data_IF_327413740345
#
_entry.id   IF_327413740345
#
_cell.length_a   1.000
_cell.length_b   1.000
_cell.length_c   1.000
_cell.angle_alpha   90.00
_cell.angle_beta   90.00
_cell.angle_gamma   90.00
#
_symmetry.space_group_name_H-M   'P 1'
#
loop_
_entity.id
_entity.type
_entity.pdbx_description
1 polymer ?
#
# COMPACT_ATOMS: atom_id res chain seq x y z
N UNK A 1 27.33 9.47 11.71
CA UNK A 1 26.35 10.19 10.87
C UNK A 1 24.65 10.96 10.20
N UNK A 2 24.19 10.81 10.98
CA UNK A 2 23.12 11.39 11.48
C UNK A 2 23.38 12.44 11.77
N UNK A 3 23.89 13.15 12.42
CA UNK A 3 24.86 14.16 13.26
C UNK A 3 25.09 15.19 12.38
N UNK A 4 26.14 14.44 11.12
CA UNK A 4 26.57 15.93 10.46
C UNK A 4 25.69 16.05 9.34
N UNK A 5 24.37 15.20 8.96
CA UNK A 5 23.69 15.09 7.40
C UNK A 5 22.27 16.49 8.23
N UNK A 6 22.04 16.91 9.51
CA UNK A 6 21.66 17.24 10.68
C UNK A 6 21.81 18.93 10.44
N UNK A 7 23.32 18.53 10.87
CA UNK A 7 23.61 20.70 10.60
C UNK A 7 23.55 20.82 8.76
N UNK A 8 24.13 20.07 8.00
CA UNK A 8 24.22 20.34 6.49
C UNK A 8 22.95 21.26 5.98
N UNK A 9 22.19 20.31 6.62
CA UNK A 9 20.14 20.47 6.37
C UNK A 9 19.68 21.60 7.19
N UNK A 10 19.92 22.79 8.02
CA UNK A 10 19.42 23.67 8.63
C UNK A 10 20.35 25.25 8.69
N UNK A 11 20.00 25.58 7.77
CA UNK A 11 20.40 27.06 7.19
C UNK A 11 19.79 28.33 7.87
N UNK A 12 18.73 28.24 8.08
CA UNK A 12 17.11 28.83 8.80
C UNK A 12 17.07 28.65 9.98
N UNK A 13 17.64 27.49 11.00
CA UNK A 13 17.32 28.08 12.08
C UNK A 13 16.10 27.53 12.67
N UNK A 14 15.69 26.73 12.33
CA UNK A 14 14.20 25.97 12.67
C UNK A 14 14.29 24.88 13.78
N UNK A 15 14.02 24.73 14.62
CA UNK A 15 14.19 23.79 15.77
C UNK A 15 13.75 22.40 15.27
N UNK A 16 14.51 21.33 14.37
CA UNK A 16 14.02 20.21 14.07
C UNK A 16 13.16 19.61 15.61
N UNK A 17 12.34 19.26 15.35
CA UNK A 17 10.97 18.04 15.84
C UNK A 17 11.93 17.23 16.06
N UNK A 18 12.38 16.71 17.56
CA UNK A 18 12.71 15.87 17.67
C UNK A 18 12.16 14.76 18.63
N UNK A 19 11.62 13.94 17.05
CA UNK A 19 11.15 12.53 16.88
C UNK A 19 11.52 11.57 17.54
N UNK A 20 11.43 11.15 18.48
CA UNK A 20 12.10 9.79 19.56
C UNK A 20 10.89 8.70 19.42
N UNK A 21 11.36 7.62 18.17
CA UNK A 21 10.82 6.66 18.22
C UNK A 21 10.73 5.24 18.89
N UNK A 22 10.00 5.19 19.86
CA UNK A 22 9.99 4.07 21.10
C UNK A 22 9.51 3.29 20.60
N UNK A 23 10.27 2.27 20.77
CA UNK A 23 9.51 0.56 20.71
C UNK A 23 9.13 0.29 22.18
N UNK A 24 8.14 -0.26 23.12
CA UNK A 24 7.90 -0.41 24.27
C UNK A 24 7.58 -1.76 24.18
N UNK A 25 8.47 -2.37 24.80
CA UNK A 25 8.63 -3.71 25.20
C UNK A 25 7.90 -3.93 26.61
N UNK A 26 6.90 -3.84 26.52
CA UNK A 26 6.10 -4.79 28.14
C UNK A 26 6.00 -5.94 28.13
N UNK A 27 6.87 -6.75 29.18
CA UNK A 27 6.28 -8.14 29.33
C UNK A 27 5.18 -8.76 29.52
N UNK A 28 4.15 -7.69 30.01
CA UNK A 28 2.47 -7.96 30.45
C UNK A 28 1.86 -7.94 29.09
N UNK A 29 2.41 -7.60 27.88
CA UNK A 29 1.48 -7.30 26.61
C UNK A 29 1.89 -8.53 25.84
N UNK A 30 0.71 -9.09 24.82
CA UNK A 30 -0.06 -10.11 24.09
C UNK A 30 1.39 -10.21 23.25
N UNK A 31 2.12 -11.04 23.65
CA UNK A 31 3.67 -11.93 22.76
C UNK A 31 3.82 -12.11 21.83
N UNK A 32 2.11 -12.32 21.09
CA UNK A 32 2.35 -12.40 19.97
C UNK A 32 1.71 -11.70 18.97
N UNK A 33 1.94 -10.36 19.15
CA UNK A 33 1.36 -8.85 18.68
C UNK A 33 2.64 -8.02 17.91
N UNK A 34 3.52 -9.03 18.40
CA UNK A 34 5.24 -7.72 18.16
C UNK A 34 6.46 -8.44 18.29
N UNK A 35 6.30 -9.82 17.74
CA UNK A 35 7.38 -10.70 18.18
C UNK A 35 8.89 -10.13 17.33
N UNK A 36 9.75 -10.07 17.68
CA UNK A 36 11.15 -9.89 16.80
C UNK A 36 11.00 -10.59 15.40
N UNK A 37 11.22 -10.09 14.08
CA UNK A 37 11.05 -10.63 12.74
C UNK A 37 12.50 -12.02 12.73
N UNK A 38 11.64 -13.04 12.79
CA UNK A 38 12.89 -14.22 12.83
C UNK A 38 13.43 -14.41 11.41
N UNK A 39 12.96 -13.98 10.22
CA UNK A 39 13.39 -13.61 8.86
C UNK A 39 13.26 -12.55 8.34
N UNK A 40 14.29 -12.75 7.06
CA UNK A 40 14.09 -11.89 6.50
C UNK A 40 13.83 -11.61 5.20
N UNK A 41 12.33 -12.90 5.18
CA UNK A 41 11.34 -12.11 4.16
C UNK A 41 10.36 -12.08 5.02
N UNK A 42 9.35 -11.50 4.05
CA UNK A 42 7.78 -10.80 4.08
C UNK A 42 7.35 -11.99 3.62
N UNK A 43 6.07 -12.65 4.15
CA UNK A 43 4.80 -13.28 3.45
C UNK A 43 3.55 -12.69 3.71
N UNK A 44 2.64 -12.85 3.01
CA UNK A 44 0.95 -12.43 3.12
C UNK A 44 0.64 -13.85 3.20
N UNK A 45 -0.53 -13.91 4.55
CA UNK A 45 -1.04 -15.25 4.92
C UNK A 45 -2.63 -15.13 5.03
N UNK A 46 -3.44 -15.48 4.25
CA UNK A 46 -5.00 -15.49 3.84
C UNK A 46 -5.57 -16.75 4.30
N UNK A 47 -6.36 -16.75 4.37
CA UNK A 47 -7.16 -17.70 4.23
C UNK A 47 -8.90 -17.48 3.67
N UNK A 48 -9.35 -18.19 2.44
CA UNK A 48 -9.96 -18.06 2.17
C UNK A 48 -10.95 -19.35 1.29
N UNK A 49 -12.56 -18.83 1.55
CA UNK A 49 -13.16 -20.55 1.19
C UNK A 49 -12.11 -21.12 -0.60
N UNK A 50 -12.08 -20.13 -1.31
CA UNK A 50 -11.47 -20.83 -2.63
C UNK A 50 -10.16 -20.12 -3.10
N UNK A 51 -9.45 -19.77 -1.93
CA UNK A 51 -8.33 -19.14 -2.02
C UNK A 51 -7.55 -18.14 -2.52
N UNK A 52 -8.66 -17.36 -2.58
CA UNK A 52 -8.70 -15.92 -3.37
C UNK A 52 -8.34 -15.05 -2.51
N UNK A 53 -7.10 -13.95 -2.92
CA UNK A 53 -6.87 -12.39 -2.24
C UNK A 53 -8.45 -11.88 -1.42
N UNK A 54 -7.99 -11.67 -0.23
CA UNK A 54 -9.62 -11.02 0.33
C UNK A 54 -9.41 -9.50 -0.68
N UNK A 55 -10.75 -9.25 -0.78
CA UNK A 55 -10.66 -7.85 -1.43
C UNK A 55 -10.92 -6.78 -0.71
N UNK A 56 -11.87 -7.10 0.11
CA UNK A 56 -12.49 -6.94 1.39
C UNK A 56 -11.22 -6.49 2.27
N UNK A 57 -10.69 -5.15 3.21
CA UNK A 57 -9.90 -4.97 4.20
C UNK A 57 -10.63 -4.38 5.46
N UNK A 58 -11.05 -4.29 6.78
CA UNK A 58 -11.38 -3.42 7.39
C UNK A 58 -10.32 -2.25 7.71
N UNK A 59 -10.32 -1.41 6.62
CA UNK A 59 -9.77 -0.41 7.11
C UNK A 59 -10.75 0.76 7.45
N UNK A 60 -10.68 1.04 9.33
CA UNK A 60 -11.36 2.22 9.81
C UNK A 60 -10.85 3.51 9.83
N UNK A 61 -10.97 4.71 9.74
CA UNK A 61 -10.94 6.05 9.70
C UNK A 61 -10.98 6.98 10.93
N UNK A 62 -11.15 7.41 12.10
CA UNK A 62 -11.10 7.82 12.91
C UNK A 62 -10.88 9.50 12.77
N UNK A 63 -12.01 9.71 12.86
CA UNK A 63 -11.53 11.58 12.57
C UNK A 63 -12.33 12.27 13.71
N UNK A 64 -10.63 12.91 14.14
CA UNK A 64 -10.63 13.50 15.71
C UNK A 64 -11.63 14.60 15.63
N UNK A 65 -12.06 15.56 14.52
CA UNK A 65 -12.94 16.69 14.18
C UNK A 65 -13.99 16.68 14.62
N UNK A 66 -15.07 15.39 14.25
CA UNK A 66 -16.42 14.55 14.17
C UNK A 66 -16.26 14.16 14.75
N UNK A 67 -15.44 13.41 15.49
CA UNK A 67 -16.04 12.11 16.52
C UNK A 67 -16.22 11.02 15.82
N UNK A 68 -16.45 10.87 14.22
CA UNK A 68 -16.93 9.44 13.63
C UNK A 68 -15.86 8.71 13.37
N UNK A 69 -16.19 7.56 13.12
CA UNK A 69 -15.43 6.11 12.50
C UNK A 69 -16.02 5.92 10.95
N UNK A 70 -15.03 6.13 9.55
CA UNK A 70 -15.63 5.87 8.51
C UNK A 70 -15.14 5.22 8.02
N UNK A 71 -15.63 3.50 7.68
CA UNK A 71 -15.00 2.70 6.83
C UNK A 71 -14.50 3.35 5.28
N UNK A 72 -13.16 2.71 5.27
CA UNK A 72 -12.83 2.52 3.44
C UNK A 72 -12.37 1.71 2.68
N UNK A 73 -12.54 1.44 1.77
CA UNK A 73 -12.04 0.74 0.85
C UNK A 73 -10.88 0.76 0.42
N UNK A 74 -10.64 -0.42 -0.16
CA UNK A 74 -9.11 -0.69 -0.65
C UNK A 74 -8.39 0.50 -1.62
N UNK A 75 -9.69 0.42 -2.75
CA UNK A 75 -9.83 1.34 -3.67
C UNK A 75 -9.17 3.07 -3.62
N UNK A 76 -9.94 3.11 -2.01
CA UNK A 76 -9.77 4.50 -1.93
C UNK A 76 -8.22 5.01 -1.74
N UNK A 77 -8.47 6.56 -2.01
CA UNK A 77 -7.43 6.92 -2.86
C UNK A 77 -6.28 7.36 -1.19
N UNK A 78 -6.93 7.59 -0.74
CA UNK A 78 -6.35 7.47 1.34
C UNK A 78 -6.08 6.31 1.65
N UNK A 79 -6.44 4.85 1.51
CA UNK A 79 -5.74 3.55 1.70
C UNK A 79 -4.20 3.67 1.75
N UNK A 80 -3.22 3.75 1.12
CA UNK A 80 -1.97 3.43 0.93
C UNK A 80 -1.15 5.10 1.61
N UNK A 81 -1.74 6.08 1.85
CA UNK A 81 -1.04 7.25 2.66
C UNK A 81 -1.32 6.84 4.32
N UNK A 82 -2.67 6.24 4.25
CA UNK A 82 -2.97 6.26 6.02
C UNK A 82 -2.08 4.59 6.64
N UNK A 83 -2.41 3.84 5.06
CA UNK A 83 -1.43 2.54 6.36
C UNK A 83 -0.16 1.92 6.06
N UNK A 84 0.49 2.96 5.03
CA UNK A 84 2.02 3.74 4.97
C UNK A 84 2.61 4.93 5.19
N UNK A 85 2.36 5.53 6.37
CA UNK A 85 3.02 6.87 6.17
C UNK A 85 3.98 7.55 6.18
N UNK A 86 4.92 6.96 6.39
CA UNK A 86 6.24 6.82 6.19
C UNK A 86 6.57 6.72 4.72
N UNK A 87 5.79 6.40 3.50
CA UNK A 87 6.02 6.23 2.58
C UNK A 87 5.32 7.51 1.85
N UNK A 88 4.87 8.15 2.12
CA UNK A 88 3.70 9.19 1.60
C UNK A 88 4.04 10.63 2.61
N UNK A 89 5.03 11.29 2.99
CA UNK A 89 5.11 11.72 3.91
C UNK A 89 5.07 12.98 4.27
N UNK A 90 4.06 13.71 2.50
CA UNK A 90 3.64 14.73 2.47
C UNK A 90 1.72 14.44 2.35
N UNK A 91 1.26 12.91 2.79
CA UNK A 91 -0.15 13.06 2.50
C UNK A 91 -0.51 12.79 1.27
N UNK A 92 0.31 12.61 0.79
CA UNK A 92 -0.24 12.55 -1.02
C UNK A 92 -1.47 11.54 -0.97
N UNK A 93 -2.19 11.94 -1.95
CA UNK A 93 -3.28 10.79 -2.34
C UNK A 93 -2.15 9.51 -3.30
N UNK A 94 -2.75 8.08 -2.68
CA UNK A 94 -2.45 7.16 -3.13
C UNK A 94 -3.06 6.81 -4.93
N UNK A 95 -3.14 5.54 -5.07
CA UNK A 95 -4.15 4.92 -6.05
C UNK A 95 -5.49 5.03 -6.29
N UNK A 96 -6.26 5.40 -7.17
CA UNK A 96 -7.97 4.78 -6.83
C UNK A 96 -8.34 4.94 -8.35
N UNK A 97 -9.56 4.48 -8.68
CA UNK A 97 -10.30 4.25 -10.01
C UNK A 97 -10.54 5.50 -10.98
N UNK A 98 -10.54 6.71 -10.43
CA UNK A 98 -10.36 7.94 -11.12
C UNK A 98 -8.79 8.30 -11.33
N UNK A 99 -7.84 7.88 -11.06
CA UNK A 99 -6.63 8.29 -11.07
C UNK A 99 -6.19 8.25 -13.01
N UNK A 100 -5.86 9.36 -13.79
CA UNK A 100 -5.64 9.96 -14.73
C UNK A 100 -4.19 10.35 -15.05
N UNK A 101 -3.26 9.74 -16.09
CA UNK A 101 -1.94 9.94 -16.68
C UNK A 101 -1.79 11.62 -17.08
N UNK A 102 -0.77 12.13 -16.54
CA UNK A 102 -0.38 13.65 -17.01
C UNK A 102 0.56 13.16 -17.46
N UNK A 103 0.95 11.86 -18.23
CA UNK A 103 2.01 11.84 -19.59
C UNK A 103 1.72 12.82 -20.29
N UNK A 104 2.79 13.26 -21.48
CA UNK A 104 2.18 14.27 -23.01
C UNK A 104 1.81 12.47 -24.19
N UNK A 105 2.50 11.64 -23.95
CA UNK A 105 2.04 10.46 -24.55
C UNK A 105 0.69 9.66 -24.59
N UNK A 106 0.18 9.80 -23.34
CA UNK A 106 -0.95 9.14 -22.84
C UNK A 106 -1.91 10.40 -21.64
N UNK A 107 -2.39 11.70 -22.46
CA UNK A 107 -2.97 12.21 -21.30
C UNK A 107 -4.68 11.92 -21.30
N UNK A 108 -4.61 11.82 -20.12
CA UNK A 108 -6.34 11.41 -19.78
C UNK A 108 -6.58 9.71 -19.79
N UNK A 109 -5.27 9.48 -20.03
CA UNK A 109 -6.25 7.62 -20.15
C UNK A 109 -5.72 6.96 -18.23
N UNK A 110 -6.59 6.57 -18.17
CA UNK A 110 -6.97 5.65 -16.80
C UNK A 110 -5.42 5.18 -16.45
N UNK A 111 -5.30 5.35 -15.17
CA UNK A 111 -3.91 5.05 -14.89
C UNK A 111 -4.04 3.11 -14.43
N UNK A 112 -3.66 2.18 -14.19
CA UNK A 112 -3.76 1.22 -13.36
C UNK A 112 -3.37 0.86 -12.42
N UNK A 113 -3.78 0.00 -11.80
CA UNK A 113 -3.12 -0.15 -10.05
C UNK A 113 -1.38 -0.43 -10.34
N UNK A 114 -1.43 -1.50 -11.02
CA UNK A 114 -0.16 -1.99 -11.21
C UNK A 114 0.89 -1.30 -12.41
N UNK A 115 0.21 -0.17 -13.45
CA UNK A 115 1.06 1.07 -13.38
C UNK A 115 1.42 2.23 -12.26
N UNK A 116 0.71 2.68 -11.41
CA UNK A 116 0.85 3.11 -10.42
C UNK A 116 1.91 2.88 -9.53
N UNK A 117 2.12 1.37 -8.76
CA UNK A 117 3.11 1.13 -8.27
C UNK A 117 4.24 0.27 -8.86
N UNK A 118 4.29 0.04 -10.32
CA UNK A 118 5.34 0.14 -10.96
C UNK A 118 6.14 1.41 -11.23
N UNK A 119 5.39 2.53 -11.13
CA UNK A 119 5.78 3.76 -11.56
C UNK A 119 6.63 4.72 -9.84
N UNK A 120 6.01 4.40 -9.17
CA UNK A 120 6.09 4.06 -7.65
C UNK A 120 7.92 3.54 -7.21
N UNK A 121 8.46 2.14 -7.54
CA UNK A 121 9.10 2.02 -7.72
C UNK A 121 10.03 1.62 -8.77
N UNK A 122 9.90 2.44 -9.87
CA UNK A 122 10.81 2.25 -10.94
C UNK A 122 11.88 2.54 -11.01
N UNK A 123 13.16 2.43 -11.42
CA UNK A 123 14.63 2.90 -11.27
C UNK A 123 14.51 4.20 -11.48
N UNK A 124 15.29 4.68 -10.82
CA UNK A 124 15.37 6.65 -10.58
C UNK A 124 16.75 7.01 -10.33
N UNK A 125 17.31 8.05 -11.04
CA UNK A 125 18.62 8.53 -10.04
C UNK A 125 18.36 8.88 -9.08
N UNK A 126 17.11 9.56 -9.10
CA UNK A 126 16.67 10.71 -7.94
C UNK A 126 16.27 9.75 -6.28
N UNK A 127 15.98 9.93 -5.08
CA UNK A 127 15.93 9.52 -4.12
C UNK A 127 14.25 9.33 -4.08
N UNK A 128 14.01 7.94 -3.92
CA UNK A 128 12.96 7.47 -2.99
C UNK A 128 12.87 6.73 -2.05
N UNK A 129 11.80 7.32 -1.17
CA UNK A 129 11.31 6.61 -0.15
C UNK A 129 10.73 4.91 -0.36
N UNK A 130 10.26 5.24 -1.56
CA UNK A 130 9.67 3.74 -1.41
C UNK A 130 10.57 2.63 -2.10
N UNK A 131 11.46 2.96 -2.46
CA UNK A 131 13.01 2.02 -2.42
C UNK A 131 13.98 1.77 -1.40
N UNK A 132 13.97 2.84 -0.42
CA UNK A 132 14.85 2.80 0.77
C UNK A 132 14.22 2.44 2.31
N UNK A 133 12.53 2.36 2.03
CA UNK A 133 12.59 1.47 3.27
C UNK A 133 12.22 0.63 3.86
N UNK A 134 13.62 -0.23 2.98
CA UNK A 134 13.47 -1.48 3.59
C UNK A 134 12.72 -2.32 3.85
N UNK A 135 12.50 -3.32 5.29
CA UNK A 135 11.45 -4.15 5.28
C UNK A 135 9.95 -3.60 5.25
N UNK A 136 10.05 -2.74 5.11
CA UNK A 136 8.39 -1.45 4.61
C UNK A 136 7.88 -1.70 3.10
N UNK A 137 9.20 -1.45 3.11
CA UNK A 137 9.07 -1.39 1.36
C UNK A 137 8.51 -2.82 0.91
N UNK A 138 9.40 -4.28 1.66
CA UNK A 138 8.71 -5.55 1.17
C UNK A 138 7.17 -5.71 1.37
N UNK A 139 6.72 -5.08 2.74
CA UNK A 139 5.74 -5.55 3.20
C UNK A 139 4.57 -4.41 2.01
N UNK A 140 5.21 -3.26 1.38
CA UNK A 140 4.40 -2.20 0.75
C UNK A 140 4.03 -3.15 -0.74
N UNK A 141 5.01 -3.75 -0.91
CA UNK A 141 5.04 -4.46 -2.80
C UNK A 141 4.20 -5.70 -2.32
N UNK A 142 4.00 -6.72 -1.38
CA UNK A 142 3.15 -7.37 -0.91
C UNK A 142 2.04 -7.12 -1.28
N UNK A 143 1.57 -6.18 -0.47
CA UNK A 143 0.17 -5.76 -0.05
C UNK A 143 -0.56 -5.07 -1.34
N UNK A 144 0.17 -4.22 -2.41
CA UNK A 144 0.21 -3.40 -3.69
C UNK A 144 -0.24 -5.05 -4.74
N UNK A 145 0.63 -5.73 -4.20
CA UNK A 145 -0.20 -6.97 -5.28
C UNK A 145 -0.66 -7.95 -4.70
N UNK A 146 -0.99 -7.84 -3.98
CA UNK A 146 -2.73 -8.86 -3.06
C UNK A 146 -3.84 -7.50 -3.69
N UNK A 147 -3.24 -6.52 -3.37
CA UNK A 147 -4.48 -5.30 -3.68
C UNK A 147 -5.03 -4.90 -5.14
N UNK A 148 -4.00 -5.52 -5.93
CA UNK A 148 -3.47 -5.81 -7.83
C UNK A 148 -4.53 -7.10 -7.86
N UNK A 149 -4.12 -8.37 -7.58
CA UNK A 149 -4.39 -9.30 -7.47
C UNK A 149 -6.63 -9.51 -7.42
N UNK A 150 -6.34 -8.72 -5.97
CA UNK A 150 -7.88 -9.12 -5.50
C UNK A 150 -8.82 -8.27 -5.97
N UNK A 151 -8.54 -7.04 -6.92
CA UNK A 151 -9.30 -6.18 -7.63
C UNK A 151 -9.44 -6.71 -9.02
N UNK A 152 -8.10 -7.52 -9.67
CA UNK A 152 -8.52 -7.67 -11.08
C UNK A 152 -9.16 -9.04 -11.01
N UNK A 153 -9.72 -9.68 -9.54
CA UNK A 153 -10.51 -11.21 -9.35
C UNK A 153 -11.72 -11.01 -9.52
N UNK A 154 -12.32 -9.44 -8.45
CA UNK A 154 -13.45 -9.13 -8.61
C UNK A 154 -13.91 -8.78 -9.81
N UNK A 155 -12.99 -7.98 -10.80
CA UNK A 155 -13.38 -7.48 -11.91
C UNK A 155 -13.77 -8.24 -12.92
N UNK A 156 -13.41 -9.48 -13.12
CA UNK A 156 -13.56 -10.78 -13.46
C UNK A 156 -14.88 -11.49 -12.85
N UNK A 157 -14.77 -11.39 -12.00
CA UNK A 157 -16.46 -12.23 -10.85
C UNK A 157 -17.58 -11.21 -11.35
N UNK A 158 -17.16 -9.73 -11.58
CA UNK A 158 -18.35 -8.79 -11.86
C UNK A 158 -18.81 -8.58 -13.12
N UNK A 159 -18.09 -8.95 -13.96
CA UNK A 159 -17.84 -8.76 -15.44
C UNK A 159 -17.86 -10.14 -16.43
N UNK A 160 -18.80 -11.46 -15.66
CA UNK A 160 -18.42 -12.26 -16.42
C UNK A 160 -19.84 -12.96 -17.31
N UNK A 161 -20.52 -12.15 -17.83
CA UNK A 161 -21.60 -11.84 -18.60
C UNK A 161 -20.69 -11.46 -20.11
N UNK A 162 -19.79 -9.98 -19.67
CA UNK A 162 -19.20 -9.44 -21.00
C UNK A 162 -18.04 -10.10 -21.51
N UNK A 163 -17.44 -11.48 -20.13
CA UNK A 163 -16.10 -12.23 -20.41
C UNK A 163 -17.01 -13.53 -21.29
N UNK A 164 -18.37 -13.61 -21.54
CA UNK A 164 -18.44 -14.97 -21.93
C UNK A 164 -17.98 -16.57 -21.15
N UNK A 165 -18.17 -16.26 -20.35
CA UNK A 165 -17.13 -17.24 -19.39
C UNK A 165 -18.00 -18.38 -19.12
N UNK A 166 -19.15 -18.64 -19.78
CA UNK A 166 -19.98 -19.85 -19.76
C UNK A 166 -19.76 -20.33 -21.53
N UNK A 167 -18.79 -19.82 -22.02
CA UNK A 167 -18.51 -20.65 -23.09
C UNK A 167 -16.99 -21.21 -22.52
N UNK A 168 -16.32 -21.16 -21.48
CA UNK A 168 -14.77 -21.54 -21.07
C UNK A 168 -15.44 -22.48 -19.87
N UNK A 169 -16.43 -23.23 -20.27
CA UNK A 169 -16.80 -24.46 -19.50
C UNK A 169 -16.77 -25.77 -20.13
N UNK A 170 -16.60 -25.74 -21.81
CA UNK A 170 -16.28 -26.41 -22.39
C UNK A 170 -14.42 -27.15 -22.19
N UNK A 171 -14.13 -26.19 -21.51
CA UNK A 171 -12.25 -26.57 -21.23
C UNK A 171 -11.89 -27.09 -19.67
N UNK A 172 -12.85 -28.03 -19.23
CA UNK A 172 -12.68 -29.03 -18.39
C UNK A 172 -11.66 -30.41 -19.23
N UNK A 173 -9.88 -30.24 -18.81
CA UNK A 173 -9.27 -31.74 -18.85
C UNK A 173 -10.17 -32.89 -19.02
N UNK A 174 -9.80 -33.54 -19.99
CA UNK A 174 -10.52 -35.17 -19.63
C UNK A 174 -9.35 -36.07 -19.16
#
# INVERSE_FOLDING_TARGET
MMRQVEQDLNPRGNEAINLMLSFRNDPQHDQRRYNAPRANEIAVVFQNVDGEPPFERDIRIYNKNSNDVQQISILDKRCDPMCYPLLYPYGNDGWHSELKSYNPKYPGFKVTQMDYYAHLLAPRAEFSQFKKAGKLRCQFILDAYMKTEANRLNYIKLNQPQLRAELYSGLMDH
#
